data_IF_143795479517
#
_entry.id   IF_143795479517
#
_cell.length_a   1.000
_cell.length_b   1.000
_cell.length_c   1.000
_cell.angle_alpha   90.00
_cell.angle_beta   90.00
_cell.angle_gamma   90.00
#
_symmetry.space_group_name_H-M   'P 1'
#
loop_
_entity.id
_entity.type
_entity.pdbx_description
1 polymer ?
#
# COMPACT_ATOMS: atom_id res chain seq x y z
N UNK A 1 -1.23 -0.86 -24.26
CA UNK A 1 -0.84 -1.58 -22.45
C UNK A 1 -1.37 -0.28 -21.84
N UNK A 2 -1.86 -0.57 -20.74
CA UNK A 2 -2.06 0.50 -19.96
C UNK A 2 -1.74 0.37 -18.69
N UNK A 3 -0.88 1.30 -18.35
CA UNK A 3 -0.41 1.46 -16.76
C UNK A 3 -1.18 2.51 -15.57
N UNK A 4 -1.61 2.04 -14.85
CA UNK A 4 -1.98 3.20 -13.54
C UNK A 4 -1.05 2.91 -12.61
N UNK A 5 -0.50 4.31 -12.46
CA UNK A 5 0.75 4.43 -11.54
C UNK A 5 0.41 4.68 -10.34
N UNK A 6 -0.46 5.17 -10.09
CA UNK A 6 -1.09 5.60 -8.63
C UNK A 6 -2.30 5.17 -8.23
N UNK A 7 -2.05 3.46 -7.23
CA UNK A 7 -2.93 3.02 -6.63
C UNK A 7 -3.03 2.78 -5.37
N UNK A 8 -3.38 2.51 -4.47
CA UNK A 8 -3.72 2.18 -2.90
C UNK A 8 -4.41 1.16 -2.48
N UNK A 9 -3.84 -0.50 -2.29
CA UNK A 9 -4.17 -1.54 -1.48
C UNK A 9 -3.90 -1.71 0.05
N UNK A 10 -4.52 -2.19 1.01
CA UNK A 10 -4.49 -2.26 2.09
C UNK A 10 -5.18 -3.55 2.45
N UNK A 11 -4.51 -4.04 3.61
CA UNK A 11 -4.31 -5.29 4.51
C UNK A 11 -6.31 -5.41 4.86
N UNK A 12 -6.65 -6.75 4.36
CA UNK A 12 -7.66 -7.28 5.39
C UNK A 12 -8.12 -6.62 6.60
N UNK A 13 -6.99 -6.64 7.31
CA UNK A 13 -7.46 -6.28 8.52
C UNK A 13 -7.44 -4.92 8.94
N UNK A 14 -6.84 -3.94 8.01
CA UNK A 14 -7.54 -2.70 8.12
C UNK A 14 -8.73 -2.12 7.16
N UNK A 15 -8.80 -2.65 6.34
CA UNK A 15 -9.90 -2.52 5.62
C UNK A 15 -11.23 -2.93 7.02
N UNK A 16 -11.05 -4.15 7.17
CA UNK A 16 -12.28 -4.61 8.60
C UNK A 16 -12.50 -3.57 10.00
N UNK A 17 -11.43 -2.72 10.20
CA UNK A 17 -10.93 -2.68 11.29
C UNK A 17 -10.14 -0.94 11.66
N UNK A 18 -10.59 -0.58 9.95
CA UNK A 18 -9.98 1.10 9.92
C UNK A 18 -9.77 1.86 10.73
N UNK A 19 -11.55 1.74 11.75
CA UNK A 19 -11.51 2.81 13.02
C UNK A 19 -10.23 2.17 13.97
N UNK A 20 -9.76 1.66 14.22
CA UNK A 20 -8.66 1.05 15.08
C UNK A 20 -7.44 2.14 14.68
N UNK A 21 -7.38 2.14 13.70
CA UNK A 21 -6.39 3.30 13.13
C UNK A 21 -6.53 4.63 12.86
N UNK A 22 -7.28 5.35 13.85
CA UNK A 22 -7.77 6.70 13.48
C UNK A 22 -7.21 7.71 15.04
N UNK A 23 -6.13 7.00 15.64
CA UNK A 23 -5.21 7.69 15.86
C UNK A 23 -3.89 8.32 14.99
N UNK A 24 -3.92 8.07 13.95
CA UNK A 24 -3.34 8.59 12.57
C UNK A 24 -4.15 9.61 12.39
N UNK A 25 -3.98 10.75 12.41
CA UNK A 25 -4.84 11.97 11.83
C UNK A 25 -5.11 11.94 10.65
N UNK A 26 -4.26 11.78 9.47
CA UNK A 26 -4.26 12.06 8.15
C UNK A 26 -4.76 10.75 7.59
N UNK A 27 -4.93 9.13 8.44
CA UNK A 27 -5.87 8.12 8.15
C UNK A 27 -6.93 7.95 8.82
N UNK A 28 -7.58 8.87 9.45
CA UNK A 28 -8.83 9.67 9.75
C UNK A 28 -9.39 10.50 9.43
N UNK A 29 -8.79 11.82 8.56
CA UNK A 29 -9.20 12.21 7.60
C UNK A 29 -10.10 11.95 6.54
N UNK A 30 -9.07 10.77 5.88
CA UNK A 30 -9.30 10.21 4.85
C UNK A 30 -10.64 9.22 4.50
N UNK A 31 -10.36 8.52 5.96
CA UNK A 31 -11.04 7.05 5.56
C UNK A 31 -11.92 7.19 6.65
N UNK A 32 -12.20 7.68 7.32
CA UNK A 32 -13.52 8.06 8.59
C UNK A 32 -14.84 8.10 7.85
N UNK A 33 -15.13 8.35 6.59
CA UNK A 33 -16.02 8.33 5.74
C UNK A 33 -16.45 7.18 5.34
N UNK A 34 -17.99 6.31 5.76
CA UNK A 34 -18.04 5.31 5.16
C UNK A 34 -17.59 5.19 3.70
N UNK A 35 -18.07 6.35 2.94
CA UNK A 35 -18.05 5.97 1.61
C UNK A 35 -16.59 6.31 0.98
N UNK A 36 -15.29 6.58 1.55
CA UNK A 36 -14.18 6.20 1.57
C UNK A 36 -13.71 4.72 1.35
N UNK A 37 -13.99 4.05 0.45
CA UNK A 37 -13.68 2.57 0.10
C UNK A 37 -12.30 2.23 0.06
N UNK A 38 -11.87 1.40 0.97
CA UNK A 38 -10.60 0.81 0.81
C UNK A 38 -10.51 -0.68 0.45
N UNK A 39 -9.64 -1.01 -0.29
CA UNK A 39 -9.61 -1.87 -1.17
C UNK A 39 -8.58 -2.99 -0.68
N UNK A 40 -8.47 -4.32 -1.36
CA UNK A 40 -7.25 -5.19 -0.88
C UNK A 40 -6.54 -5.59 -2.41
N UNK A 41 -5.52 -6.13 -2.68
CA UNK A 41 -5.06 -6.52 -3.76
C UNK A 41 -5.92 -7.37 -4.68
N UNK A 42 -6.81 -8.09 -4.21
CA UNK A 42 -7.82 -9.26 -4.90
C UNK A 42 -8.53 -8.24 -6.22
N UNK A 43 -9.18 -7.33 -5.14
CA UNK A 43 -10.36 -5.98 -5.47
C UNK A 43 -9.56 -5.36 -6.40
N UNK A 44 -8.26 -5.10 -6.56
CA UNK A 44 -7.77 -3.89 -7.43
C UNK A 44 -7.07 -4.75 -8.30
N UNK A 45 -6.96 -6.30 -8.40
CA UNK A 45 -6.80 -7.00 -9.61
C UNK A 45 -8.30 -6.93 -10.61
N UNK A 46 -9.06 -7.13 -9.97
CA UNK A 46 -10.29 -7.62 -10.26
C UNK A 46 -10.85 -6.33 -11.02
N UNK A 47 -10.85 -5.02 -10.56
CA UNK A 47 -10.75 -3.86 -11.45
C UNK A 47 -10.09 -3.12 -12.60
N UNK A 48 -8.29 -4.33 -12.23
CA UNK A 48 -7.70 -4.21 -13.23
C UNK A 48 -8.46 -4.53 -14.81
N UNK A 49 -8.64 -5.91 -14.38
CA UNK A 49 -9.54 -6.87 -15.72
C UNK A 49 -10.55 -6.61 -15.96
N UNK A 50 -11.47 -5.68 -15.09
CA UNK A 50 -12.66 -4.80 -15.69
C UNK A 50 -12.17 -3.88 -16.52
N UNK A 51 -10.86 -3.48 -15.71
CA UNK A 51 -11.08 -1.81 -17.20
C UNK A 51 -9.95 -2.35 -18.13
N UNK A 52 -9.61 -3.37 -18.45
CA UNK A 52 -8.42 -3.28 -19.40
C UNK A 52 -6.54 -2.97 -18.94
N UNK A 53 -6.89 -2.86 -17.50
CA UNK A 53 -5.75 -1.79 -17.51
C UNK A 53 -4.51 -3.48 -16.82
N UNK A 54 -3.25 -2.98 -17.36
CA UNK A 54 -2.22 -4.08 -18.00
C UNK A 54 -1.38 -4.10 -16.68
N UNK A 55 -0.74 -3.42 -15.97
CA UNK A 55 0.02 -3.04 -14.61
C UNK A 55 -0.58 -2.30 -13.98
N UNK A 56 -0.49 -2.68 -12.26
CA UNK A 56 -0.47 -1.46 -11.62
C UNK A 56 0.81 -0.98 -10.76
N UNK A 57 0.99 0.71 -10.28
CA UNK A 57 1.61 0.96 -9.27
C UNK A 57 1.08 0.80 -8.06
N UNK A 58 1.33 0.03 -7.12
CA UNK A 58 0.49 0.07 -5.48
C UNK A 58 1.32 0.11 -4.63
N UNK A 59 1.05 1.13 -3.42
CA UNK A 59 1.16 1.39 -2.51
C UNK A 59 0.68 1.06 -1.32
N UNK A 60 1.06 1.11 0.23
CA UNK A 60 0.37 1.19 1.10
C UNK A 60 -0.18 2.84 1.71
N UNK A 61 0.10 3.32 2.83
CA UNK A 61 -0.21 4.69 2.83
C UNK A 61 1.13 4.98 4.38
N UNK A 62 1.17 6.34 3.98
CA UNK A 62 2.24 6.88 4.30
C UNK A 62 2.29 7.05 5.97
N UNK A 63 2.15 5.93 7.10
CA UNK A 63 1.71 5.94 8.19
C UNK A 63 3.12 6.59 8.88
N UNK A 64 2.90 6.95 9.74
CA UNK A 64 4.07 7.49 10.77
C UNK A 64 4.41 6.28 11.68
N UNK A 65 3.75 5.69 12.49
CA UNK A 65 4.02 4.57 13.19
C UNK A 65 4.90 3.43 12.60
N UNK A 66 5.81 3.22 12.98
CA UNK A 66 6.89 2.14 12.59
C UNK A 66 5.91 -0.04 12.47
N UNK A 67 5.09 0.36 13.42
CA UNK A 67 4.54 -1.14 13.28
C UNK A 67 3.10 -0.92 11.90
N UNK A 68 2.90 0.34 11.77
CA UNK A 68 1.84 0.24 10.98
C UNK A 68 2.30 0.13 9.36
N UNK A 69 3.62 1.05 9.29
CA UNK A 69 3.92 0.97 7.87
C UNK A 69 4.85 -0.12 7.25
N UNK A 70 5.34 -0.93 8.26
CA UNK A 70 5.95 -2.09 8.60
C UNK A 70 5.16 -3.59 8.06
N UNK A 71 3.79 -3.38 8.89
CA UNK A 71 2.73 -4.27 8.37
C UNK A 71 2.44 -3.97 6.93
N UNK A 72 2.04 -2.79 6.60
CA UNK A 72 1.60 -2.66 5.52
C UNK A 72 2.25 -2.51 3.94
N UNK A 73 3.67 -2.62 4.06
CA UNK A 73 4.64 -2.79 3.37
C UNK A 73 4.93 -4.46 3.11
N UNK A 74 4.92 -5.08 3.99
CA UNK A 74 4.92 -6.86 4.66
C UNK A 74 3.26 -7.16 3.37
N UNK A 75 2.37 -5.92 3.46
CA UNK A 75 1.41 -6.33 2.93
C UNK A 75 1.71 -5.99 1.05
N UNK A 76 2.12 -5.41 0.84
CA UNK A 76 2.28 -5.51 -0.94
C UNK A 76 3.61 -5.64 -1.04
N UNK A 77 4.72 -6.56 -0.38
CA UNK A 77 5.60 -7.30 -0.40
C UNK A 77 4.79 -8.52 -1.36
N UNK A 78 4.11 -9.04 -0.26
CA UNK A 78 3.04 -10.23 -0.51
C UNK A 78 2.44 -10.10 -2.01
N UNK A 79 1.79 -9.07 -1.73
CA UNK A 79 0.61 -8.89 -2.93
C UNK A 79 1.82 -8.72 -4.30
N UNK A 80 2.74 -8.28 -4.34
CA UNK A 80 3.45 -7.76 -6.10
C UNK A 80 3.80 -9.73 -5.79
N UNK A 81 4.31 -10.66 -4.73
CA UNK A 81 4.87 -11.72 -5.02
C UNK A 81 3.72 -12.41 -5.15
N UNK A 82 2.00 -12.26 -5.01
CA UNK A 82 1.10 -12.82 -5.49
C UNK A 82 0.68 -12.42 -7.01
N UNK A 83 1.24 -11.59 -7.48
CA UNK A 83 0.60 -11.00 -8.62
C UNK A 83 1.73 -10.03 -9.43
N UNK A 84 2.68 -11.02 -9.67
CA UNK A 84 4.09 -10.57 -10.11
C UNK A 84 3.79 -9.59 -11.70
N UNK A 85 2.56 -10.47 -12.18
CA UNK A 85 2.79 -9.89 -13.78
C UNK A 85 2.20 -9.02 -13.86
N UNK A 86 1.31 -8.32 -12.50
CA UNK A 86 -0.03 -7.36 -12.76
C UNK A 86 1.01 -5.88 -11.65
N UNK A 87 1.27 -6.43 -10.68
CA UNK A 87 1.59 -5.32 -9.94
C UNK A 87 2.96 -4.74 -9.74
N UNK A 88 3.75 -3.88 -9.56
CA UNK A 88 4.94 -3.54 -9.09
C UNK A 88 4.41 -2.98 -8.03
N UNK A 89 5.16 -2.99 -6.88
CA UNK A 89 4.91 -2.15 -5.12
C UNK A 89 5.95 -1.49 -4.82
N UNK A 90 5.79 -0.32 -4.15
CA UNK A 90 6.38 0.74 -3.71
C UNK A 90 6.23 0.66 -2.27
N UNK A 91 7.68 0.96 -1.85
CA UNK A 91 7.44 1.07 -0.46
C UNK A 91 7.15 2.63 0.15
N UNK A 92 6.06 2.06 0.67
CA UNK A 92 5.14 3.62 1.62
C UNK A 92 5.83 3.84 2.69
N UNK A 93 5.70 4.83 3.65
CA UNK A 93 6.08 5.30 4.72
C UNK A 93 6.24 6.97 5.04
N UNK A 94 6.07 7.25 6.04
CA UNK A 94 6.40 8.65 6.58
C UNK A 94 7.94 9.06 6.03
N UNK A 95 8.16 10.11 5.33
CA UNK A 95 9.69 9.81 5.24
C UNK A 95 10.31 11.27 6.65
N UNK A 96 10.38 10.47 7.94
CA UNK A 96 10.94 11.54 8.86
C UNK A 96 12.37 11.39 9.33
N UNK A 97 12.96 10.58 8.22
CA UNK A 97 14.71 10.81 8.28
C UNK A 97 15.45 10.05 9.71
N UNK A 98 14.12 9.14 9.72
CA UNK A 98 15.04 8.13 10.73
C UNK A 98 15.50 7.33 10.29
N UNK A 99 16.87 6.43 10.93
CA UNK A 99 16.82 5.21 10.71
C UNK A 99 16.14 3.85 10.33
N UNK A 100 15.01 4.15 11.37
CA UNK A 100 14.32 2.85 10.76
C UNK A 100 13.59 2.69 9.68
N UNK A 101 12.99 4.22 9.06
CA UNK A 101 12.53 4.93 7.92
C UNK A 101 13.82 4.24 6.82
N UNK A 102 14.58 4.40 6.41
CA UNK A 102 15.95 3.96 5.91
C UNK A 102 15.99 2.41 5.92
N UNK A 103 15.96 1.56 6.84
CA UNK A 103 15.93 0.42 6.97
C UNK A 103 14.80 0.29 5.69
N UNK A 104 13.95 0.54 6.61
CA UNK A 104 12.71 -0.13 6.33
C UNK A 104 12.37 -0.05 4.23
N UNK A 105 13.19 1.09 4.28
CA UNK A 105 13.16 1.31 2.13
C UNK A 105 14.10 -0.11 2.07
N UNK A 106 15.67 -0.09 2.96
CA UNK A 106 16.42 -1.00 2.04
C UNK A 106 15.45 -2.21 2.17
N UNK A 107 15.24 -2.50 3.10
CA UNK A 107 14.25 -3.95 2.94
C UNK A 107 12.70 -3.87 1.91
N UNK A 108 12.65 -2.79 1.88
CA UNK A 108 11.30 -3.00 0.85
C UNK A 108 11.81 -3.30 -0.44
N UNK A 109 13.02 -2.36 -0.86
CA UNK A 109 13.88 -3.09 -2.30
C UNK A 109 14.54 -4.31 -2.29
N UNK A 110 15.57 -4.63 -1.21
CA UNK A 110 15.64 -5.94 -1.13
C UNK A 110 14.64 -7.21 -1.24
N UNK A 111 13.76 -7.16 -0.96
CA UNK A 111 12.10 -7.74 -0.99
C UNK A 111 11.70 -7.94 -2.37
N UNK A 112 12.00 -6.54 -3.50
CA UNK A 112 11.76 -6.82 -4.90
C UNK A 112 10.98 -5.47 -4.88
N UNK A 113 10.62 -4.77 -4.21
CA UNK A 113 10.50 -3.49 -4.34
C UNK A 113 10.59 -2.64 -5.29
N UNK A 114 9.63 -1.99 -5.99
CA UNK A 114 10.68 -1.12 -7.54
C UNK A 114 10.81 0.20 -7.10
N UNK A 115 10.48 0.77 -5.46
CA UNK A 115 10.33 2.36 -5.83
C UNK A 115 9.70 2.63 -4.19
N UNK A 116 9.88 3.99 -3.91
CA UNK A 116 9.02 4.44 -2.67
C UNK A 116 8.51 6.03 -2.59
N UNK A 117 7.29 5.96 -2.32
CA UNK A 117 6.40 7.08 -2.37
C UNK A 117 4.64 6.57 -2.39
N UNK A 118 4.10 7.77 -2.96
CA UNK A 118 2.98 7.46 -3.15
C UNK A 118 2.55 8.79 -3.97
#
# INVERSE_FOLDING_TARGET
MIIDFHTHIFPPYVKENREKFFDDPAFKLLYSSKDSKIITAEELISAMEKNGVTKSVTFGFPWKDEKNYKMHNDYIIESVLKFPEKLWGFCCLYPDGSKSAEKEVERCLDAGLKGVGE
#
